data_IF_493253107135
#
_entry.id   IF_493253107135
#
_cell.length_a   1.000
_cell.length_b   1.000
_cell.length_c   1.000
_cell.angle_alpha   90.00
_cell.angle_beta   90.00
_cell.angle_gamma   90.00
#
_symmetry.space_group_name_H-M   'P 1'
#
loop_
_entity.id
_entity.type
_entity.pdbx_description
1 polymer ?
#
# COMPACT_ATOMS: atom_id res chain seq x y z
N UNK A 1 -5.09 -39.29 25.82
CA UNK A 1 -6.27 -39.01 25.73
C UNK A 1 -6.93 -38.90 24.18
N UNK A 2 -8.20 -39.95 23.77
CA UNK A 2 -8.67 -40.10 22.34
C UNK A 2 -9.62 -39.41 22.02
N UNK A 3 -9.18 -37.97 21.00
CA UNK A 3 -9.86 -37.17 20.86
C UNK A 3 -10.55 -37.99 19.39
N UNK A 4 -12.26 -37.73 19.71
CA UNK A 4 -13.29 -38.49 18.50
C UNK A 4 -12.49 -37.31 16.98
N UNK A 5 -12.25 -38.00 16.23
CA UNK A 5 -11.63 -37.35 15.26
C UNK A 5 -12.64 -36.47 14.34
N UNK A 6 -14.19 -37.27 14.13
CA UNK A 6 -14.98 -36.80 13.92
C UNK A 6 -15.79 -35.21 14.80
N UNK A 7 -15.72 -35.39 16.09
CA UNK A 7 -15.79 -34.14 16.54
C UNK A 7 -14.64 -32.92 16.08
N UNK A 8 -13.21 -33.46 16.32
CA UNK A 8 -11.85 -32.51 15.86
C UNK A 8 -12.39 -31.85 14.67
N UNK A 9 -12.67 -32.57 13.30
CA UNK A 9 -12.77 -32.02 11.93
C UNK A 9 -14.27 -31.49 11.87
N UNK A 10 -15.46 -31.12 13.45
CA UNK A 10 -16.57 -30.09 13.25
C UNK A 10 -16.23 -28.72 14.04
N UNK A 11 -15.38 -28.77 14.70
CA UNK A 11 -14.09 -27.76 15.44
C UNK A 11 -13.88 -26.88 15.30
N UNK A 12 -12.40 -28.13 13.90
CA UNK A 12 -11.43 -27.52 13.44
C UNK A 12 -12.09 -26.31 12.38
N UNK A 13 -10.97 -24.82 12.38
CA UNK A 13 -11.20 -24.11 12.02
C UNK A 13 -12.19 -22.84 12.36
N UNK A 14 -12.78 -23.39 13.42
CA UNK A 14 -13.83 -22.51 14.17
C UNK A 14 -13.38 -22.16 15.91
N UNK A 15 -13.78 -20.86 16.10
CA UNK A 15 -14.04 -21.01 17.80
C UNK A 15 -15.23 -21.22 17.89
N UNK A 16 -14.62 -21.83 19.31
CA UNK A 16 -15.95 -22.42 19.95
C UNK A 16 -15.95 -22.06 21.43
N UNK A 17 -17.58 -21.70 22.33
CA UNK A 17 -17.32 -21.36 23.51
C UNK A 17 -17.64 -22.57 24.18
N UNK A 18 -16.84 -22.80 25.72
CA UNK A 18 -16.45 -24.15 26.01
C UNK A 18 -16.73 -24.01 28.15
N UNK A 19 -16.95 -24.40 28.67
CA UNK A 19 -17.02 -24.32 30.33
C UNK A 19 -16.15 -25.16 31.24
N UNK A 20 -15.53 -24.94 31.58
CA UNK A 20 -14.43 -25.13 32.65
C UNK A 20 -15.22 -26.28 33.60
N UNK A 21 -15.51 -27.21 33.80
CA UNK A 21 -15.12 -28.08 34.46
C UNK A 21 -14.36 -28.51 35.67
N UNK A 22 -13.13 -28.15 35.49
CA UNK A 22 -11.99 -28.01 36.59
C UNK A 22 -10.80 -27.16 35.75
N UNK A 23 -9.50 -27.08 36.92
CA UNK A 23 -8.84 -25.64 36.65
C UNK A 23 -7.85 -26.50 35.47
N UNK A 24 -7.99 -27.79 34.93
CA UNK A 24 -7.49 -28.08 33.92
C UNK A 24 -8.35 -28.75 32.96
N UNK A 25 -9.65 -28.91 33.04
CA UNK A 25 -10.47 -29.75 32.04
C UNK A 25 -11.40 -28.76 31.78
N UNK A 26 -11.61 -28.94 30.51
CA UNK A 26 -13.01 -28.10 29.30
C UNK A 26 -13.57 -28.91 29.04
N UNK A 27 -14.86 -28.75 29.17
CA UNK A 27 -15.92 -29.69 28.59
C UNK A 27 -16.80 -28.82 27.31
N UNK A 28 -16.44 -29.26 25.88
CA UNK A 28 -16.95 -28.78 25.00
C UNK A 28 -18.19 -30.12 24.14
N UNK A 29 -19.43 -30.08 23.99
CA UNK A 29 -20.50 -30.51 23.61
C UNK A 29 -20.26 -32.24 24.01
N UNK A 30 -19.70 -32.58 25.33
CA UNK A 30 -19.71 -33.98 25.69
C UNK A 30 -18.26 -34.52 25.29
N UNK A 31 -17.56 -33.76 25.23
CA UNK A 31 -15.88 -34.13 24.87
C UNK A 31 -15.13 -33.62 26.13
N UNK A 32 -14.35 -34.22 27.03
CA UNK A 32 -13.70 -33.58 27.79
C UNK A 32 -12.22 -33.73 27.09
N UNK A 33 -11.34 -32.18 27.26
CA UNK A 33 -10.35 -31.43 26.89
C UNK A 33 -9.48 -31.32 27.83
N UNK A 34 -8.13 -31.68 27.92
CA UNK A 34 -7.07 -30.98 29.48
C UNK A 34 -6.49 -30.55 28.71
N UNK A 35 -6.25 -29.50 29.40
CA UNK A 35 -5.65 -28.17 29.58
C UNK A 35 -4.06 -28.59 29.62
N UNK A 36 -3.12 -28.74 28.39
CA UNK A 36 -1.51 -29.17 28.12
C UNK A 36 -0.43 -28.84 29.95
N UNK A 37 -0.21 -29.05 30.75
CA UNK A 37 0.51 -28.48 31.84
C UNK A 37 1.29 -27.54 31.61
N UNK A 38 1.70 -27.04 30.00
CA UNK A 38 2.63 -25.67 29.91
C UNK A 38 1.87 -25.27 29.89
N UNK A 39 0.75 -24.73 29.65
CA UNK A 39 -0.51 -24.05 29.32
C UNK A 39 -0.07 -23.08 30.79
N UNK A 40 0.08 -22.05 31.33
CA UNK A 40 -0.01 -21.55 32.51
C UNK A 40 -1.50 -20.56 32.53
N UNK A 41 -2.97 -21.68 32.52
CA UNK A 41 -3.74 -21.16 32.02
C UNK A 41 -4.29 -21.66 33.51
N UNK A 42 -5.36 -20.76 34.32
CA UNK A 42 -5.96 -21.26 36.02
C UNK A 42 -7.53 -20.72 35.50
N UNK A 43 -8.51 -21.85 35.17
CA UNK A 43 -9.35 -21.79 34.86
C UNK A 43 -10.35 -21.94 36.29
N UNK A 44 -11.42 -21.30 36.62
CA UNK A 44 -12.41 -21.76 37.43
C UNK A 44 -13.83 -22.48 37.28
N UNK A 45 -14.37 -23.93 37.90
CA UNK A 45 -15.18 -24.63 36.86
C UNK A 45 -16.30 -23.46 36.98
N UNK A 46 -16.85 -23.74 36.01
CA UNK A 46 -18.20 -22.63 35.75
C UNK A 46 -17.48 -21.40 34.51
N UNK A 47 -16.57 -21.45 34.49
CA UNK A 47 -15.95 -20.32 34.22
C UNK A 47 -15.74 -20.67 32.41
N UNK A 48 -15.99 -19.45 31.64
CA UNK A 48 -16.17 -19.20 30.16
C UNK A 48 -14.97 -20.04 29.46
N UNK A 49 -14.71 -20.78 28.46
CA UNK A 49 -12.71 -20.47 28.00
C UNK A 49 -14.02 -21.09 26.31
N UNK A 50 -12.91 -20.32 25.24
CA UNK A 50 -12.83 -19.88 24.05
C UNK A 50 -11.50 -20.94 23.62
N UNK A 51 -11.77 -22.06 22.84
CA UNK A 51 -11.11 -22.76 21.71
C UNK A 51 -11.46 -22.52 20.46
N UNK A 52 -10.26 -22.66 20.29
CA UNK A 52 -10.02 -21.98 18.94
C UNK A 52 -8.91 -23.94 18.54
N UNK A 53 -9.87 -24.51 17.91
CA UNK A 53 -8.76 -25.62 17.13
C UNK A 53 -8.77 -25.33 15.43
N UNK A 54 -6.91 -25.24 15.50
CA UNK A 54 -6.41 -25.12 14.05
C UNK A 54 -5.71 -26.66 14.35
N UNK A 55 -4.59 -26.06 13.94
CA UNK A 55 -3.57 -27.64 13.66
C UNK A 55 -3.00 -28.16 15.56
N UNK A 56 -3.56 -27.26 16.18
CA UNK A 56 -3.21 -27.38 17.56
C UNK A 56 -4.89 -26.98 18.16
N UNK A 57 -5.02 -27.14 19.37
CA UNK A 57 -5.77 -27.01 20.34
C UNK A 57 -5.74 -25.79 21.49
N UNK A 58 -5.67 -24.22 21.02
CA UNK A 58 -5.78 -23.28 22.17
C UNK A 58 -7.02 -23.05 22.60
N UNK A 59 -6.40 -22.62 24.02
CA UNK A 59 -7.47 -22.26 24.98
C UNK A 59 -7.44 -20.63 25.62
N UNK A 60 -8.19 -20.09 25.52
CA UNK A 60 -8.28 -18.30 26.06
C UNK A 60 -9.43 -17.82 26.63
N UNK A 61 -9.05 -17.00 27.59
CA UNK A 61 -10.13 -16.80 28.51
C UNK A 61 -10.59 -15.59 27.25
N UNK A 62 -12.06 -14.98 27.98
CA UNK A 62 -12.54 -13.86 27.32
C UNK A 62 -11.37 -12.37 27.18
N UNK A 63 -10.79 -12.50 28.49
CA UNK A 63 -10.07 -11.35 28.72
C UNK A 63 -9.42 -11.15 27.97
N UNK A 64 -8.01 -12.49 27.89
CA UNK A 64 -7.12 -12.76 26.71
C UNK A 64 -7.27 -12.65 25.46
N UNK A 65 -8.51 -12.68 24.93
CA UNK A 65 -9.51 -12.24 23.78
C UNK A 65 -9.76 -10.75 22.78
N UNK A 66 -10.51 -10.38 24.27
CA UNK A 66 -10.51 -9.03 24.70
C UNK A 66 -8.86 -8.17 24.48
N UNK A 67 -7.93 -8.64 24.68
CA UNK A 67 -6.96 -7.73 25.08
C UNK A 67 -5.69 -8.08 23.82
N UNK A 68 -5.83 -9.11 23.50
CA UNK A 68 -5.04 -9.41 21.57
C UNK A 68 -5.95 -8.85 20.66
N UNK A 69 -7.05 -8.93 20.73
CA UNK A 69 -8.11 -7.77 19.86
C UNK A 69 -7.97 -6.53 19.89
N UNK A 70 -7.72 -5.90 21.24
CA UNK A 70 -7.33 -4.58 21.12
C UNK A 70 -5.52 -4.30 20.72
N UNK A 71 -4.68 -5.42 20.88
CA UNK A 71 -3.63 -5.29 20.66
C UNK A 71 -3.77 -5.38 19.35
N UNK A 72 -4.21 -6.36 18.23
CA UNK A 72 -4.37 -6.04 16.69
C UNK A 72 -5.14 -4.81 16.37
N UNK A 73 -6.24 -4.17 17.19
CA UNK A 73 -6.74 -3.04 16.73
C UNK A 73 -5.60 -2.21 16.83
N UNK A 74 -5.23 -1.77 17.96
CA UNK A 74 -4.20 -0.62 17.89
C UNK A 74 -2.72 -0.74 17.20
N UNK A 75 -2.26 -2.34 17.01
CA UNK A 75 -1.36 -2.69 15.54
C UNK A 75 -1.82 -2.05 14.76
N UNK A 76 -3.28 -2.21 13.50
CA UNK A 76 -3.84 -2.12 12.47
C UNK A 76 -4.44 -0.52 12.66
N UNK A 77 -4.27 -0.04 13.44
CA UNK A 77 -4.36 1.50 13.44
C UNK A 77 -3.24 2.09 13.09
N UNK A 78 -2.02 1.31 14.24
CA UNK A 78 -0.42 2.13 13.79
C UNK A 78 -0.10 1.84 12.79
N UNK A 79 -0.32 0.55 12.05
CA UNK A 79 -0.20 0.62 10.86
C UNK A 79 -0.37 1.34 9.75
N UNK A 80 -1.96 1.72 9.34
CA UNK A 80 -2.43 2.39 8.95
C UNK A 80 -1.94 4.23 8.77
N UNK A 81 -1.93 4.59 10.06
CA UNK A 81 -1.71 5.80 10.68
C UNK A 81 -0.12 6.30 9.79
N UNK A 82 0.89 5.12 10.44
CA UNK A 82 2.01 5.02 9.42
C UNK A 82 2.20 5.20 8.14
N UNK A 83 1.29 4.20 7.11
CA UNK A 83 0.91 3.96 5.74
C UNK A 83 0.47 5.29 5.51
N UNK A 84 -0.58 5.87 6.12
CA UNK A 84 -1.11 7.80 5.82
C UNK A 84 0.00 8.38 5.62
N UNK A 85 0.76 8.24 6.91
CA UNK A 85 2.03 9.60 6.44
C UNK A 85 3.10 9.23 5.87
N UNK A 86 3.32 8.06 5.40
CA UNK A 86 3.92 7.94 4.36
C UNK A 86 3.47 8.14 2.77
N UNK A 87 2.00 7.72 2.32
CA UNK A 87 1.55 8.82 1.72
C UNK A 87 1.51 10.23 1.52
N UNK A 88 0.91 10.89 2.49
CA UNK A 88 1.14 12.05 2.25
C UNK A 88 2.74 12.88 2.57
N UNK A 89 3.42 12.41 3.33
CA UNK A 89 4.78 12.62 2.45
C UNK A 89 4.92 12.41 1.23
N UNK A 90 5.11 11.58 0.59
CA UNK A 90 5.19 11.13 -0.72
C UNK A 90 4.72 12.64 -1.82
N UNK A 91 3.40 12.71 -1.29
CA UNK A 91 2.51 13.93 -2.04
C UNK A 91 3.47 15.42 -1.60
N UNK A 92 3.74 15.87 -0.97
CA UNK A 92 4.42 16.57 -0.06
C UNK A 92 5.76 16.73 -1.12
N UNK A 93 6.52 15.72 -1.15
CA UNK A 93 7.60 15.86 -1.59
C UNK A 93 7.26 16.06 -3.44
N UNK A 94 6.72 15.32 -3.84
CA UNK A 94 6.25 15.41 -5.09
C UNK A 94 5.86 16.92 -5.52
N UNK A 95 4.91 17.31 -4.96
CA UNK A 95 4.21 18.79 -4.90
C UNK A 95 5.64 19.89 -5.17
N UNK A 96 6.22 19.78 -3.88
CA UNK A 96 7.72 20.59 -3.50
C UNK A 96 8.59 20.65 -4.83
N UNK A 97 9.02 19.35 -5.55
CA UNK A 97 9.44 19.17 -6.48
C UNK A 97 9.31 19.79 -7.78
N UNK A 98 7.85 19.45 -7.90
CA UNK A 98 6.94 19.93 -9.10
C UNK A 98 6.95 21.18 -9.05
N UNK A 99 6.63 22.02 -7.70
CA UNK A 99 6.34 23.76 -8.11
C UNK A 99 8.22 24.43 -8.36
N UNK A 100 9.41 23.32 -8.48
CA UNK A 100 10.83 23.74 -7.83
C UNK A 100 10.56 23.95 -10.05
N UNK A 101 10.17 22.99 -10.72
CA UNK A 101 10.33 23.15 -12.25
C UNK A 101 9.64 24.45 -12.79
N UNK A 102 10.36 25.15 -13.54
CA UNK A 102 9.67 26.06 -14.20
C UNK A 102 9.34 26.26 -15.42
N UNK A 103 8.97 25.25 -16.23
CA UNK A 103 8.33 25.20 -17.45
C UNK A 103 7.61 26.54 -17.80
N UNK A 104 7.48 26.39 -18.74
CA UNK A 104 6.91 28.15 -19.03
C UNK A 104 5.49 28.22 -19.63
N UNK A 105 4.81 26.65 -19.47
CA UNK A 105 3.43 26.44 -19.82
C UNK A 105 2.86 25.59 -19.24
N UNK A 106 1.68 25.23 -19.39
CA UNK A 106 0.69 24.29 -18.52
C UNK A 106 1.74 22.82 -18.56
N UNK A 107 1.73 21.98 -18.08
CA UNK A 107 2.16 20.60 -17.86
C UNK A 107 1.69 19.71 -16.92
N UNK A 108 1.50 18.26 -16.93
CA UNK A 108 1.59 17.42 -15.98
C UNK A 108 2.39 15.91 -16.10
N UNK A 109 2.43 15.67 -15.17
CA UNK A 109 2.89 14.06 -15.24
C UNK A 109 2.14 13.04 -16.05
N UNK A 110 3.06 12.20 -16.77
CA UNK A 110 2.46 11.09 -17.79
C UNK A 110 3.65 10.30 -17.47
N UNK A 111 3.34 8.98 -18.14
CA UNK A 111 4.07 7.35 -18.40
C UNK A 111 4.03 7.40 -20.01
N UNK A 112 5.33 7.40 -19.97
CA UNK A 112 5.46 6.96 -21.47
C UNK A 112 5.41 5.52 -21.47
N UNK A 113 4.14 4.67 -22.02
CA UNK A 113 4.51 3.24 -22.30
C UNK A 113 4.92 2.65 -23.50
N UNK A 114 6.16 1.69 -22.95
CA UNK A 114 6.71 0.72 -23.63
C UNK A 114 6.03 -0.09 -23.95
N UNK A 115 5.95 -0.69 -25.24
CA UNK A 115 5.09 -1.97 -26.17
C UNK A 115 5.97 -2.72 -25.26
N UNK A 116 5.74 -3.83 -24.79
CA UNK A 116 6.51 -5.07 -24.51
C UNK A 116 6.60 -5.16 -22.97
N UNK A 117 5.67 -4.96 -21.92
CA UNK A 117 6.21 -4.54 -20.18
C UNK A 117 5.77 -5.52 -19.84
N UNK A 118 5.68 -7.04 -20.19
CA UNK A 118 5.30 -8.03 -19.51
C UNK A 118 6.13 -9.24 -19.50
N UNK A 119 7.58 -8.54 -19.02
CA UNK A 119 8.86 -9.15 -19.22
C UNK A 119 8.53 -9.70 -16.98
N UNK A 120 10.19 -10.64 -17.28
CA UNK A 120 10.34 -10.65 -15.98
C UNK A 120 10.65 -9.14 -14.90
N UNK A 121 10.68 -7.94 -15.59
CA UNK A 121 11.16 -6.68 -14.98
C UNK A 121 9.93 -5.73 -14.49
N UNK A 122 8.69 -6.56 -14.80
CA UNK A 122 7.49 -5.85 -14.46
C UNK A 122 7.24 -5.66 -13.04
N UNK A 123 6.42 -4.68 -12.70
CA UNK A 123 5.70 -4.71 -10.95
C UNK A 123 4.54 -5.16 -10.91
N UNK A 124 4.22 -6.23 -11.83
CA UNK A 124 3.15 -7.57 -11.90
C UNK A 124 1.71 -6.69 -12.25
N UNK A 125 1.99 -4.99 -12.69
CA UNK A 125 0.62 -4.63 -12.60
C UNK A 125 0.95 -4.10 -14.47
N UNK A 126 1.43 -4.48 -15.14
CA UNK A 126 2.17 -4.06 -16.23
C UNK A 126 2.91 -3.34 -16.90
N UNK A 127 3.59 -2.28 -15.69
CA UNK A 127 4.73 -1.67 -15.56
C UNK A 127 6.39 -1.79 -15.61
N UNK A 128 7.34 -1.33 -16.10
CA UNK A 128 8.19 -1.85 -16.00
C UNK A 128 8.79 -1.50 -14.91
N UNK A 129 9.92 -1.95 -13.73
CA UNK A 129 10.47 -1.48 -13.26
C UNK A 129 11.32 0.14 -13.36
N UNK A 130 12.03 0.04 -14.59
CA UNK A 130 12.35 1.09 -15.11
C UNK A 130 11.02 2.60 -15.41
N UNK A 131 9.97 2.20 -15.45
CA UNK A 131 9.22 3.23 -15.63
C UNK A 131 9.58 4.53 -15.28
N UNK A 132 9.71 5.26 -15.79
CA UNK A 132 10.17 6.93 -15.21
C UNK A 132 8.94 8.08 -15.75
N UNK A 133 9.04 8.90 -14.83
CA UNK A 133 7.50 10.01 -15.04
C UNK A 133 7.91 10.97 -15.83
N UNK A 134 7.15 11.46 -16.55
CA UNK A 134 7.87 12.40 -17.78
C UNK A 134 6.85 13.86 -17.43
N UNK A 135 7.26 15.14 -18.29
CA UNK A 135 6.56 16.52 -18.54
C UNK A 135 5.75 16.20 -19.51
N UNK A 136 4.68 16.09 -19.04
CA UNK A 136 3.51 15.74 -20.64
C UNK A 136 3.45 17.53 -20.76
N UNK A 137 3.50 18.28 -21.53
CA UNK A 137 3.20 19.55 -22.07
C UNK A 137 1.76 19.52 -22.62
N UNK A 138 0.97 20.46 -22.38
CA UNK A 138 -0.30 20.56 -22.29
C UNK A 138 -0.65 21.65 -22.93
N UNK A 139 0.23 22.62 -23.42
CA UNK A 139 0.31 24.20 -24.53
C UNK A 139 1.66 24.26 -24.97
N UNK A 140 1.14 24.77 -26.91
CA UNK A 140 1.98 24.54 -27.36
C UNK A 140 3.29 25.44 -26.95
N UNK A 141 4.82 24.82 -26.64
CA UNK A 141 6.22 25.72 -25.86
C UNK A 141 6.67 26.15 -27.59
N UNK A 142 7.23 26.87 -27.48
CA UNK A 142 7.77 27.34 -28.59
C UNK A 142 9.33 28.38 -27.78
N UNK A 143 10.34 27.58 -28.05
CA UNK A 143 11.63 28.71 -27.18
C UNK A 143 12.62 28.62 -28.04
N UNK A 144 13.21 29.56 -28.82
CA UNK A 144 14.18 29.31 -29.35
C UNK A 144 14.19 28.09 -30.84
N UNK A 145 15.15 27.15 -30.26
CA UNK A 145 14.62 25.90 -31.18
C UNK A 145 13.79 24.71 -30.67
N UNK A 146 13.60 24.93 -29.41
CA UNK A 146 12.76 23.76 -28.66
C UNK A 146 11.72 24.18 -28.93
N UNK A 147 10.74 23.33 -29.66
CA UNK A 147 9.27 23.28 -30.00
C UNK A 147 8.21 21.89 -30.15
N UNK A 148 7.42 22.12 -28.71
CA UNK A 148 6.78 20.74 -28.26
C UNK A 148 5.37 21.23 -28.63
N UNK A 149 4.54 20.46 -29.46
CA UNK A 149 3.18 21.06 -29.21
C UNK A 149 2.65 20.35 -27.79
N UNK A 150 0.95 20.69 -27.52
CA UNK A 150 0.09 20.05 -27.01
C UNK A 150 0.40 18.63 -27.09
N UNK A 151 0.38 17.59 -25.56
CA UNK A 151 0.28 15.99 -25.79
C UNK A 151 1.06 15.81 -26.07
N UNK A 152 2.56 16.76 -26.03
CA UNK A 152 4.17 15.97 -26.24
C UNK A 152 4.67 16.08 -24.98
N UNK A 153 5.42 14.91 -24.76
CA UNK A 153 6.55 14.76 -23.90
C UNK A 153 8.02 15.85 -24.14
N UNK A 154 8.26 16.77 -23.04
CA UNK A 154 9.11 18.19 -22.95
C UNK A 154 10.28 17.07 -23.62
N UNK A 155 10.89 16.05 -23.11
CA UNK A 155 11.89 15.30 -23.53
C UNK A 155 12.29 14.62 -24.71
N UNK A 156 11.17 14.71 -25.66
CA UNK A 156 11.00 14.51 -27.25
C UNK A 156 9.72 14.66 -27.98
N UNK A 157 9.56 15.24 -28.45
CA UNK A 157 9.17 15.63 -30.11
C UNK A 157 8.35 14.43 -30.70
N UNK A 158 6.67 14.72 -30.82
CA UNK A 158 6.25 13.47 -31.69
C UNK A 158 6.23 12.59 -31.00
N UNK A 159 6.26 12.43 -29.83
CA UNK A 159 5.99 11.20 -28.68
C UNK A 159 5.38 12.23 -27.49
N UNK A 160 4.19 11.06 -27.05
CA UNK A 160 3.19 11.71 -26.15
C UNK A 160 1.56 11.27 -27.30
N UNK A 161 0.68 9.72 -26.94
CA UNK A 161 -0.29 10.03 -27.83
C UNK A 161 -1.54 10.63 -26.94
N UNK A 162 -2.48 10.69 -27.95
CA UNK A 162 -3.58 10.79 -26.78
C UNK A 162 -4.12 9.81 -25.83
N UNK A 163 -3.55 8.88 -25.70
CA UNK A 163 -3.53 7.70 -24.83
C UNK A 163 -2.39 7.50 -23.78
N UNK A 164 -1.59 8.54 -23.73
CA UNK A 164 -0.58 8.79 -22.59
C UNK A 164 -1.18 9.34 -21.80
N UNK A 165 -2.16 9.00 -21.00
CA UNK A 165 -3.46 9.15 -20.04
C UNK A 165 -2.33 10.19 -18.30
N UNK A 166 -2.95 11.11 -18.55
CA UNK A 166 -2.39 12.01 -17.05
C UNK A 166 -2.23 10.91 -15.64
N UNK A 167 -0.73 11.01 -15.32
CA UNK A 167 -0.39 9.81 -14.49
C UNK A 167 -0.99 10.39 -13.26
N UNK A 168 -1.37 10.47 -12.60
CA UNK A 168 -1.88 10.45 -11.25
C UNK A 168 -2.15 9.23 -9.65
N UNK A 169 -1.49 10.13 -8.83
CA UNK A 169 -1.22 9.35 -7.52
C UNK A 169 -2.05 9.24 -6.60
N UNK A 170 -2.01 8.57 -5.84
CA UNK A 170 -3.53 8.51 -4.27
C UNK A 170 -2.39 9.10 -3.26
N UNK A 171 -2.50 10.31 -2.72
CA UNK A 171 -2.34 10.16 -0.93
C UNK A 171 -3.07 9.19 0.29
N UNK A 172 -2.71 9.25 1.02
CA UNK A 172 -2.66 8.90 2.55
C UNK A 172 -4.48 9.24 2.56
N UNK A 173 -5.27 10.03 2.21
CA UNK A 173 -6.84 10.34 2.21
C UNK A 173 -7.40 9.93 1.28
N UNK A 174 -7.18 9.57 -0.25
CA UNK A 174 -7.78 9.58 -0.68
C UNK A 174 -7.78 10.67 -2.06
N UNK A 175 -7.00 11.57 -1.47
CA UNK A 175 -6.89 12.67 -3.19
C UNK A 175 -5.88 12.41 -4.07
N UNK A 176 -6.06 13.00 -5.43
CA UNK A 176 -5.16 12.81 -6.46
C UNK A 176 -4.52 13.60 -6.59
N UNK A 177 -3.26 13.58 -7.32
CA UNK A 177 -1.91 14.23 -7.12
C UNK A 177 -0.87 14.08 -8.20
N UNK A 178 -0.35 15.40 -8.83
CA UNK A 178 1.04 14.85 -9.67
C UNK A 178 1.90 14.12 -9.17
N UNK A 179 2.21 13.19 -9.40
CA UNK A 179 3.64 12.35 -9.09
C UNK A 179 4.77 12.95 -9.19
N UNK A 180 6.18 13.06 -8.50
CA UNK A 180 7.31 13.45 -8.94
C UNK A 180 7.55 13.12 -10.23
N UNK A 181 8.27 14.38 -10.80
CA UNK A 181 9.29 13.45 -12.12
C UNK A 181 10.14 13.32 -12.02
N UNK A 182 10.44 12.04 -12.74
CA UNK A 182 11.64 11.43 -12.17
C UNK A 182 12.35 11.52 -13.81
N UNK A 183 12.08 11.88 -14.81
CA UNK A 183 12.55 11.17 -16.54
C UNK A 183 13.90 12.73 -16.39
N UNK A 184 15.38 12.12 -16.19
CA UNK A 184 16.44 13.10 -16.27
C UNK A 184 16.55 13.39 -17.54
N UNK A 185 16.14 13.60 -19.00
CA UNK A 185 16.02 14.22 -19.64
C UNK A 185 14.72 15.24 -19.79
N UNK A 186 14.09 15.07 -19.09
CA UNK A 186 12.50 16.19 -18.85
C UNK A 186 13.21 17.10 -17.90
N UNK A 187 13.94 16.55 -17.04
CA UNK A 187 14.44 17.46 -15.88
C UNK A 187 15.42 18.04 -16.37
N UNK A 188 17.08 17.58 -17.44
CA UNK A 188 17.89 18.44 -17.77
C UNK A 188 17.26 20.02 -18.54
N UNK A 189 16.25 19.66 -19.58
CA UNK A 189 15.49 20.21 -20.46
C UNK A 189 14.75 21.68 -19.18
N UNK A 190 14.48 21.42 -18.62
CA UNK A 190 13.41 22.05 -17.74
C UNK A 190 14.36 22.95 -16.86
N UNK A 191 15.86 22.37 -16.38
CA UNK A 191 16.71 23.42 -16.50
C UNK A 191 16.96 24.91 -16.86
N UNK A 192 16.42 24.89 -18.02
CA UNK A 192 16.56 26.02 -18.88
C UNK A 192 16.29 27.51 -18.57
N UNK A 193 14.87 27.07 -17.31
CA UNK A 193 13.93 28.08 -16.88
C UNK A 193 14.43 28.19 -15.25
N UNK A 194 15.21 27.38 -14.35
CA UNK A 194 15.44 27.20 -13.53
C UNK A 194 16.31 28.14 -13.22
N UNK A 195 17.35 29.36 -14.14
CA UNK A 195 18.02 30.15 -14.07
C UNK A 195 17.60 31.31 -14.74
N UNK A 196 16.51 32.15 -14.54
CA UNK A 196 15.76 33.19 -15.22
C UNK A 196 17.13 34.38 -15.15
N UNK A 197 16.54 35.12 -16.88
CA UNK A 197 16.54 35.00 -18.21
C UNK A 197 17.98 35.39 -18.52
N UNK A 198 18.70 34.91 -19.46
CA UNK A 198 19.40 35.47 -20.51
C UNK A 198 18.46 36.64 -21.29
N UNK A 199 18.45 37.35 -21.08
CA UNK A 199 18.17 38.60 -22.13
C UNK A 199 18.80 38.51 -23.15
N UNK A 200 18.15 38.26 -24.30
CA UNK A 200 18.80 37.95 -25.59
C UNK A 200 18.51 39.30 -26.45
N UNK A 201 19.40 40.43 -26.07
CA UNK A 201 19.26 41.59 -26.51
C UNK A 201 19.28 41.20 -28.41
N UNK A 202 18.37 41.89 -28.94
CA UNK A 202 18.10 42.10 -30.45
C UNK A 202 19.59 42.19 -31.08
#
# INVERSE_FOLDING_TARGET
>A
MHINPFWLNRVSGGDCKATAISPRTVELEGELLDIHPSDDIHLHPGELVHITALDFIYFSTEKEIEEEQKKIKEMREKEERERRDILNRRRDEAEKFNASIKVPVKWTAAIKLVKGGLLENSWGDGRNKRTVQHILIQEDLKEGRLKRSAGEFLCKAGSGRLWDDEEKWWDGEGQTYTPKITCKTCLKIAKRWESAPKVRRA
#
